data_IF_496594146822
#
_entry.id   IF_496594146822
#
_cell.length_a   1.000
_cell.length_b   1.000
_cell.length_c   1.000
_cell.angle_alpha   90.00
_cell.angle_beta   90.00
_cell.angle_gamma   90.00
#
_symmetry.space_group_name_H-M   'P 1'
#
loop_
_entity.id
_entity.type
_entity.pdbx_description
1 polymer ?
#
# COMPACT_ATOMS: atom_id res chain seq x y z
N UNK A 1 44.26 -11.97 -5.70
CA UNK A 1 43.39 -12.87 -6.68
C UNK A 1 41.99 -13.70 -5.59
N UNK A 2 41.23 -12.54 -5.14
CA UNK A 2 40.04 -13.45 -3.68
C UNK A 2 39.37 -14.73 -4.66
N UNK A 3 39.52 -15.56 -3.80
CA UNK A 3 38.95 -16.59 -4.07
C UNK A 3 37.53 -16.47 -4.08
N UNK A 4 37.30 -16.80 -5.59
CA UNK A 4 35.64 -17.49 -6.03
C UNK A 4 34.96 -17.72 -4.44
N UNK A 5 33.92 -16.98 -3.86
CA UNK A 5 32.98 -18.02 -2.88
C UNK A 5 32.06 -18.85 -3.59
N UNK A 6 32.00 -19.61 -3.60
CA UNK A 6 30.65 -20.40 -4.35
C UNK A 6 29.32 -20.18 -4.11
N UNK A 7 28.46 -19.74 -5.11
CA UNK A 7 27.30 -18.48 -4.98
C UNK A 7 26.60 -19.73 -3.83
N UNK A 8 25.77 -19.01 -3.43
CA UNK A 8 24.41 -20.00 -2.72
C UNK A 8 23.31 -19.84 -3.85
N UNK A 9 22.99 -21.27 -3.90
CA UNK A 9 21.88 -21.59 -4.96
C UNK A 9 20.93 -20.59 -4.64
N UNK A 10 20.07 -20.32 -3.73
CA UNK A 10 19.19 -19.43 -3.01
C UNK A 10 19.18 -18.27 -3.52
N UNK A 11 20.33 -17.59 -3.41
CA UNK A 11 20.68 -16.51 -3.87
C UNK A 11 20.96 -15.67 -5.23
N UNK A 12 21.30 -16.97 -5.78
CA UNK A 12 21.25 -16.94 -7.25
C UNK A 12 19.93 -16.65 -7.99
N UNK A 13 18.81 -17.84 -7.50
CA UNK A 13 17.33 -17.71 -7.79
C UNK A 13 17.00 -16.19 -7.67
N UNK A 14 17.01 -15.35 -6.54
CA UNK A 14 16.79 -13.87 -6.22
C UNK A 14 17.40 -13.41 -7.42
N UNK A 15 18.20 -13.17 -8.21
CA UNK A 15 18.92 -12.66 -8.77
C UNK A 15 18.18 -12.99 -10.53
N UNK A 16 17.08 -13.57 -10.32
CA UNK A 16 16.13 -13.88 -11.81
C UNK A 16 14.82 -13.40 -11.31
N UNK A 17 14.90 -12.49 -12.15
CA UNK A 17 13.21 -11.24 -12.44
C UNK A 17 11.65 -12.41 -12.36
N UNK A 18 11.59 -13.67 -12.90
CA UNK A 18 10.53 -14.66 -12.55
C UNK A 18 10.82 -15.10 -11.54
N UNK A 19 9.78 -15.32 -10.62
CA UNK A 19 10.26 -16.38 -9.48
C UNK A 19 9.71 -17.35 -9.66
N UNK A 20 10.65 -18.10 -8.71
CA UNK A 20 10.49 -20.10 -9.09
C UNK A 20 8.78 -20.84 -8.39
N UNK A 21 8.71 -21.55 -8.54
CA UNK A 21 7.09 -21.60 -8.07
C UNK A 21 7.42 -21.90 -6.39
N UNK A 22 8.14 -22.04 -6.05
CA UNK A 22 8.10 -22.29 -4.49
C UNK A 22 7.90 -20.58 -3.52
N UNK A 23 8.33 -19.37 -4.35
CA UNK A 23 8.39 -18.21 -4.11
C UNK A 23 7.19 -17.70 -4.51
N UNK A 24 6.62 -18.16 -5.75
CA UNK A 24 5.05 -17.83 -5.86
C UNK A 24 4.49 -18.35 -5.52
N UNK A 25 4.50 -19.65 -4.86
CA UNK A 25 3.11 -20.05 -4.12
C UNK A 25 3.64 -19.41 -2.36
N UNK A 26 4.69 -18.98 -1.94
CA UNK A 26 4.75 -18.60 -1.16
C UNK A 26 4.29 -17.18 -0.55
N UNK A 27 4.66 -16.45 -1.46
CA UNK A 27 3.73 -14.92 -1.91
C UNK A 27 2.54 -14.98 -2.14
N UNK A 28 1.69 -16.09 -2.87
CA UNK A 28 0.20 -16.05 -2.88
C UNK A 28 -0.20 -16.70 -1.74
N UNK A 29 -0.22 -17.46 -0.95
CA UNK A 29 0.07 -18.00 0.02
C UNK A 29 -0.18 -17.15 1.25
N UNK A 30 0.97 -16.10 1.55
CA UNK A 30 0.81 -14.89 2.42
C UNK A 30 -0.31 -13.93 2.10
N UNK A 31 -0.13 -13.39 0.65
CA UNK A 31 -0.99 -12.45 0.44
C UNK A 31 -2.98 -12.92 0.41
N UNK A 32 -3.02 -13.77 -0.51
CA UNK A 32 -4.61 -14.66 -0.96
C UNK A 32 -5.03 -13.36 -2.20
N UNK A 33 -4.47 -12.38 -1.77
CA UNK A 33 -5.82 -11.52 -2.51
C UNK A 33 -4.59 -9.99 -2.93
N UNK A 34 -4.97 -9.35 -3.84
CA UNK A 34 -4.20 -7.92 -4.41
C UNK A 34 -4.29 -7.00 -3.00
N UNK A 35 -2.86 -6.67 -3.12
CA UNK A 35 -2.54 -5.92 -1.51
C UNK A 35 -2.97 -4.49 -1.64
N UNK A 36 -3.06 -3.98 -2.20
CA UNK A 36 -3.78 -2.55 -2.82
C UNK A 36 -4.86 -2.37 -1.38
N UNK A 37 -4.76 -1.36 -0.94
CA UNK A 37 -5.52 -0.94 -0.11
C UNK A 37 -7.39 -1.44 -0.34
N UNK A 38 -8.13 -2.03 0.21
CA UNK A 38 -9.54 -1.92 0.01
C UNK A 38 -9.72 -3.34 -1.41
N UNK A 39 -8.53 -3.73 -2.19
CA UNK A 39 -8.98 -4.95 -2.92
C UNK A 39 -9.05 -5.95 -2.67
N UNK A 40 -9.54 -6.98 -3.55
CA UNK A 40 -10.15 -8.05 -3.05
C UNK A 40 -9.91 -9.03 -4.22
N UNK A 41 -9.10 -8.96 -5.06
CA UNK A 41 -8.89 -10.05 -6.35
C UNK A 41 -8.22 -11.04 -5.90
N UNK A 42 -8.48 -11.92 -6.09
CA UNK A 42 -7.77 -13.37 -5.39
C UNK A 42 -6.01 -13.55 -5.88
N UNK A 43 -5.47 -13.95 -5.11
CA UNK A 43 -3.83 -13.62 -6.07
C UNK A 43 -3.41 -14.74 -7.01
N UNK A 44 -4.91 -15.56 -7.18
CA UNK A 44 -4.53 -16.30 -8.49
C UNK A 44 -4.47 -15.38 -9.57
N UNK A 45 -5.53 -14.39 -10.18
CA UNK A 45 -5.35 -13.54 -10.96
C UNK A 45 -4.63 -12.21 -10.45
N UNK A 46 -3.64 -12.03 -9.63
CA UNK A 46 -2.74 -11.45 -9.27
C UNK A 46 -1.61 -11.53 -10.37
N UNK A 47 -0.45 -10.46 -10.13
CA UNK A 47 0.54 -10.24 -10.97
C UNK A 47 1.88 -10.52 -9.81
N UNK A 48 2.66 -10.66 -9.65
CA UNK A 48 3.53 -10.71 -8.56
C UNK A 48 4.78 -9.46 -9.16
N UNK A 49 4.63 -8.80 -8.02
CA UNK A 49 4.88 -7.56 -8.23
C UNK A 49 6.00 -7.15 -7.61
N UNK A 50 7.36 -6.66 -7.83
CA UNK A 50 8.56 -5.62 -6.98
C UNK A 50 7.97 -4.82 -6.61
N UNK A 51 8.51 -4.52 -4.76
CA UNK A 51 7.95 -3.48 -4.56
C UNK A 51 9.02 -2.81 -4.78
N UNK A 52 10.92 -3.12 -4.21
CA UNK A 52 11.67 -2.30 -5.15
C UNK A 52 11.74 -3.09 -6.84
N UNK A 53 11.98 -1.92 -7.34
CA UNK A 53 12.00 -2.78 -8.67
C UNK A 53 13.17 -3.65 -9.16
N UNK A 54 12.97 -4.81 -9.63
CA UNK A 54 13.82 -5.51 -10.28
C UNK A 54 14.68 -4.23 -11.36
N UNK A 55 16.08 -4.63 -11.45
CA UNK A 55 16.87 -4.52 -12.36
C UNK A 55 17.78 -5.30 -13.60
N UNK A 56 16.89 -5.60 -14.90
CA UNK A 56 17.34 -6.33 -15.77
C UNK A 56 18.63 -6.24 -16.18
N UNK A 57 19.23 -5.03 -15.98
CA UNK A 57 21.28 -4.51 -16.75
C UNK A 57 21.94 -4.96 -15.51
N UNK A 58 21.49 -4.83 -14.07
CA UNK A 58 22.78 -5.11 -12.92
C UNK A 58 21.60 -5.68 -11.87
N UNK A 59 21.41 -7.30 -11.90
CA UNK A 59 20.34 -7.91 -10.57
C UNK A 59 20.22 -7.22 -9.17
N UNK A 60 22.26 -7.46 -9.29
CA UNK A 60 22.78 -7.49 -8.31
C UNK A 60 22.60 -5.50 -7.44
N UNK A 61 22.35 -5.28 -8.14
CA UNK A 61 21.95 -3.14 -7.89
C UNK A 61 20.65 -3.34 -7.76
N UNK A 62 19.71 -3.75 -8.54
CA UNK A 62 17.92 -4.09 -8.27
C UNK A 62 17.39 -4.46 -6.91
N UNK A 63 16.18 -4.54 -6.93
CA UNK A 63 15.63 -5.30 -6.17
C UNK A 63 15.43 -6.60 -6.42
N UNK A 64 15.65 -7.85 -5.35
CA UNK A 64 16.13 -9.10 -5.76
C UNK A 64 14.25 -9.85 -5.69
N UNK A 65 14.57 -10.73 -6.47
CA UNK A 65 12.75 -11.66 -6.40
C UNK A 65 12.80 -12.43 -5.47
N UNK A 66 12.53 -12.15 -3.74
CA UNK A 66 12.48 -12.53 -3.09
C UNK A 66 10.55 -12.17 -2.43
N UNK A 67 10.29 -13.18 -1.19
CA UNK A 67 9.29 -13.38 -0.70
C UNK A 67 9.13 -11.98 -0.04
N UNK A 68 9.66 -11.33 0.42
CA UNK A 68 9.72 -10.03 1.21
C UNK A 68 9.97 -8.67 -0.18
N UNK A 69 10.29 -8.80 -1.18
CA UNK A 69 10.31 -7.69 -1.88
C UNK A 69 9.41 -8.01 -3.08
N UNK A 70 8.61 -9.35 -3.12
CA UNK A 70 7.57 -9.12 -3.91
C UNK A 70 6.27 -9.41 -3.39
N UNK A 71 4.87 -8.53 -4.09
CA UNK A 71 3.66 -8.39 -3.71
C UNK A 71 2.66 -9.04 -4.79
N UNK A 72 1.23 -9.66 -4.24
CA UNK A 72 0.20 -9.74 -5.18
C UNK A 72 -0.89 -8.47 -5.25
N UNK A 73 -0.24 -8.23 -7.05
CA UNK A 73 -1.42 -6.62 -7.54
C UNK A 73 -1.97 -7.30 -8.76
N UNK A 74 -3.43 -7.04 -8.55
CA UNK A 74 -4.23 -7.16 -9.76
C UNK A 74 -3.99 -5.93 -10.72
N UNK A 75 -3.93 -6.37 -12.31
CA UNK A 75 -3.66 -5.75 -13.35
C UNK A 75 -3.38 -3.77 -13.43
N UNK A 76 -4.93 -3.64 -12.61
CA UNK A 76 -5.25 -2.24 -12.22
C UNK A 76 -4.32 -1.37 -11.13
N UNK A 77 -4.13 -2.35 -9.99
CA UNK A 77 -3.27 -1.71 -9.19
C UNK A 77 -1.61 -1.46 -9.33
N UNK A 78 -1.26 -2.68 -10.40
CA UNK A 78 -0.11 -2.85 -10.87
C UNK A 78 0.71 -1.77 -11.70
N UNK A 79 -0.68 -1.50 -12.43
CA UNK A 79 -0.28 -0.36 -13.63
C UNK A 79 -0.79 1.35 -13.04
N UNK A 80 -1.19 1.16 -11.97
CA UNK A 80 -1.04 2.52 -10.91
C UNK A 80 -0.07 2.53 -10.11
N UNK A 81 0.58 1.65 -9.89
CA UNK A 81 2.10 1.84 -9.03
C UNK A 81 3.30 1.80 -10.04
N UNK A 82 2.95 1.28 -11.25
CA UNK A 82 3.88 1.65 -12.05
C UNK A 82 3.91 2.78 -12.82
N UNK A 83 2.93 3.25 -12.65
CA UNK A 83 2.49 5.06 -13.48
C UNK A 83 3.41 5.98 -12.09
N UNK A 84 4.03 5.31 -11.11
CA UNK A 84 3.87 6.40 -10.18
C UNK A 84 3.17 7.21 -9.35
N UNK A 85 2.18 6.59 -9.23
CA UNK A 85 0.97 7.71 -8.39
C UNK A 85 1.55 6.81 -6.78
N UNK A 86 1.10 5.47 -6.91
CA UNK A 86 1.12 4.57 -5.75
C UNK A 86 2.56 4.37 -5.35
N UNK A 87 3.38 4.45 -4.24
CA UNK A 87 4.77 3.76 -3.58
C UNK A 87 3.92 2.95 -3.12
N UNK A 88 5.03 1.76 -2.33
CA UNK A 88 4.71 0.93 -1.71
C UNK A 88 6.32 0.61 -1.07
N UNK A 89 5.88 0.12 0.27
CA UNK A 89 7.13 -0.17 1.24
C UNK A 89 6.25 -1.25 1.73
N UNK A 90 7.95 -2.61 1.77
CA UNK A 90 6.92 -3.33 2.61
C UNK A 90 7.75 -2.98 3.62
N UNK A 91 7.06 -3.78 5.21
CA UNK A 91 7.72 -3.24 6.48
C UNK A 91 7.72 -4.92 7.01
N UNK A 92 8.74 -5.13 8.39
CA UNK A 92 8.30 -6.01 8.70
C UNK A 92 7.06 -7.04 8.68
N UNK A 93 7.33 -8.31 8.91
CA UNK A 93 5.56 -9.13 9.05
C UNK A 93 4.82 -8.64 7.87
N UNK A 94 5.59 -8.24 6.43
CA UNK A 94 4.64 -8.43 5.60
C UNK A 94 3.30 -7.27 5.30
N UNK A 95 3.61 -6.46 6.18
CA UNK A 95 2.32 -4.94 5.96
C UNK A 95 3.18 -4.47 5.12
N UNK A 96 2.16 -3.81 3.93
CA UNK A 96 2.59 -2.76 3.02
C UNK A 96 2.23 -1.37 3.51
N UNK A 97 3.26 -0.47 3.46
CA UNK A 97 3.10 0.66 3.37
C UNK A 97 2.71 1.71 2.23
N UNK A 98 1.29 1.96 1.71
CA UNK A 98 1.32 2.50 0.26
C UNK A 98 1.44 4.02 0.59
N UNK A 99 1.95 5.02 -0.09
CA UNK A 99 1.85 6.13 0.20
C UNK A 99 1.80 7.04 -1.49
N UNK A 100 0.84 7.65 -1.25
CA UNK A 100 0.22 8.71 -2.71
C UNK A 100 0.82 9.70 -3.17
N UNK A 101 1.10 10.42 -4.63
CA UNK A 101 1.12 11.36 -5.06
C UNK A 101 0.73 12.80 -3.93
N UNK A 102 -0.18 12.33 -3.69
CA UNK A 102 -1.22 13.47 -2.46
C UNK A 102 -0.86 13.12 -1.30
N UNK A 103 0.09 12.71 -0.89
CA UNK A 103 0.24 12.58 0.56
C UNK A 103 -0.46 11.69 1.35
N UNK A 104 -1.77 11.26 0.75
CA UNK A 104 -2.31 9.87 1.70
C UNK A 104 -2.18 8.73 1.87
N UNK A 105 -1.79 8.38 3.19
CA UNK A 105 -1.05 6.52 3.73
C UNK A 105 -1.80 5.80 3.95
N UNK A 106 -1.57 4.42 3.34
CA UNK A 106 -2.91 3.41 3.82
C UNK A 106 -1.66 2.15 4.15
N UNK A 107 -2.11 1.26 5.32
CA UNK A 107 -1.57 0.19 5.51
C UNK A 107 -2.11 -0.95 5.33
N UNK A 108 -1.51 -2.02 4.87
CA UNK A 108 -2.59 -3.49 4.35
C UNK A 108 -1.14 -4.62 5.10
N UNK A 109 -2.16 -5.15 5.85
CA UNK A 109 -1.83 -6.71 6.22
C UNK A 109 -2.15 -7.61 5.01
N UNK A 110 -0.98 -8.93 5.16
CA UNK A 110 -1.60 -9.91 4.70
C UNK A 110 -2.46 -10.81 5.44
N UNK A 111 -3.11 -11.62 4.61
CA UNK A 111 -4.52 -12.07 5.05
C UNK A 111 -4.43 -12.55 6.75
N UNK A 112 -3.54 -13.28 7.05
CA UNK A 112 -3.49 -13.54 8.27
C UNK A 112 -2.19 -12.91 9.17
N UNK A 113 -2.28 -12.13 8.60
CA UNK A 113 -1.55 -10.43 9.77
C UNK A 113 -2.02 -10.23 10.78
N UNK A 114 -2.09 -10.55 11.97
CA UNK A 114 -2.55 -9.49 12.93
C UNK A 114 -1.59 -8.88 12.83
N UNK A 115 -2.86 -7.06 13.11
CA UNK A 115 -2.12 -5.76 12.95
C UNK A 115 -2.23 -6.18 15.22
N UNK A 116 -1.55 -6.21 15.69
CA UNK A 116 -1.13 -6.41 17.10
C UNK A 116 -0.97 -4.44 17.36
N UNK A 117 -2.46 -3.92 17.69
CA UNK A 117 -2.52 -2.68 17.93
C UNK A 117 -1.03 -2.72 19.12
N UNK A 118 -0.18 -1.02 18.86
CA UNK A 118 0.98 -0.94 20.15
C UNK A 118 0.31 0.05 20.77
N UNK A 119 -0.81 -0.93 21.62
CA UNK A 119 -1.02 -0.62 22.97
C UNK A 119 0.04 -0.29 24.29
N UNK A 120 0.78 0.92 23.54
CA UNK A 120 1.55 1.71 24.38
C UNK A 120 2.91 2.46 24.13
N UNK A 121 2.66 2.90 22.63
CA UNK A 121 3.66 3.91 22.32
C UNK A 121 2.96 4.02 20.83
N UNK A 122 1.98 5.58 21.02
CA UNK A 122 1.37 6.46 19.91
C UNK A 122 2.74 6.72 18.76
N UNK A 123 3.08 5.93 18.16
CA UNK A 123 3.55 6.34 16.74
C UNK A 123 2.60 6.69 15.93
N UNK A 124 1.58 7.48 16.53
CA UNK A 124 0.68 8.25 15.37
C UNK A 124 1.51 9.05 15.07
N UNK A 125 1.51 8.87 13.29
CA UNK A 125 2.64 10.39 12.86
C UNK A 125 1.24 11.76 13.32
N UNK A 126 2.16 12.18 14.10
CA UNK A 126 1.44 13.51 14.30
C UNK A 126 1.04 14.27 12.52
N UNK A 127 0.00 14.40 12.55
CA UNK A 127 -0.80 14.98 11.61
C UNK A 127 -0.75 16.26 11.79
N UNK A 128 -0.05 17.11 11.56
CA UNK A 128 -0.38 18.45 11.75
C UNK A 128 -1.83 18.73 11.29
N UNK A 129 -3.09 19.03 12.16
CA UNK A 129 -4.39 19.22 11.54
C UNK A 129 -4.29 20.72 12.17
N UNK A 130 -3.70 21.70 11.78
CA UNK A 130 -3.46 23.14 11.74
C UNK A 130 -4.25 23.05 10.43
N UNK A 131 -5.37 23.86 10.10
CA UNK A 131 -5.46 24.40 8.44
C UNK A 131 -4.68 25.73 8.24
N UNK A 132 -3.24 25.14 7.52
CA UNK A 132 -3.01 26.50 6.69
C UNK A 132 -4.04 27.12 6.27
N UNK A 133 -4.48 28.39 6.30
CA UNK A 133 -5.23 29.48 5.68
C UNK A 133 -5.12 29.67 4.24
N UNK A 134 -5.60 28.65 4.06
CA UNK A 134 -5.69 27.89 2.50
C UNK A 134 -6.78 28.84 2.15
N UNK A 135 -6.26 30.42 1.47
CA UNK A 135 -7.68 31.44 1.64
C UNK A 135 -8.92 30.51 0.90
N UNK A 136 -9.92 31.02 1.58
CA UNK A 136 -11.17 31.13 1.29
C UNK A 136 -11.88 31.34 -0.38
N UNK A 137 -11.42 29.92 -1.00
CA UNK A 137 -12.04 30.18 -3.12
C UNK A 137 -13.25 30.92 -2.54
N UNK A 138 -13.61 32.02 -2.16
CA UNK A 138 -14.92 32.69 -2.26
C UNK A 138 -15.20 32.37 -4.35
N UNK A 139 -16.43 31.73 -3.97
CA UNK A 139 -17.21 31.89 -5.07
C UNK A 139 -18.00 32.42 -4.97
N UNK A 140 -17.94 33.68 -6.31
CA UNK A 140 -18.38 35.43 -6.47
C UNK A 140 -20.23 34.82 -6.10
N UNK A 141 -20.91 33.84 -6.28
CA UNK A 141 -22.26 33.49 -5.69
C UNK A 141 -22.41 32.48 -5.18
N UNK A 142 -22.63 32.31 -3.82
CA UNK A 142 -22.80 31.05 -2.83
C UNK A 142 -24.91 30.85 -3.32
N UNK A 143 -25.77 29.73 -3.40
CA UNK A 143 -26.78 29.61 -3.65
C UNK A 143 -26.93 30.42 -1.84
N UNK A 144 -28.24 30.84 -1.82
CA UNK A 144 -29.26 30.97 -0.92
C UNK A 144 -29.56 29.80 -0.18
N UNK A 145 -28.89 29.32 0.95
CA UNK A 145 -29.08 28.36 1.75
C UNK A 145 -29.83 29.47 2.73
N UNK A 146 -31.18 29.01 2.98
CA UNK A 146 -32.30 29.60 3.75
C UNK A 146 -32.62 28.70 4.57
N UNK A 147 -31.85 28.70 5.52
CA UNK A 147 -32.31 27.54 6.63
C UNK A 147 -34.22 27.46 6.67
N UNK A 148 -34.70 26.22 6.39
CA UNK A 148 -35.87 26.25 6.90
C UNK A 148 -35.86 26.72 8.50
N UNK A 149 -36.90 27.54 9.03
CA UNK A 149 -37.11 27.93 10.38
C UNK A 149 -37.99 27.11 10.71
N UNK A 150 -37.57 25.97 11.69
CA UNK A 150 -37.95 25.02 12.48
C UNK A 150 -38.53 25.69 13.92
N UNK A 151 -40.05 26.23 13.05
CA UNK A 151 -40.22 27.22 14.88
C UNK A 151 -40.78 26.20 16.12
N UNK A 152 -40.46 26.52 17.07
CA UNK A 152 -40.83 25.82 18.28
C UNK A 152 -41.74 25.95 18.91
N UNK A 153 -42.65 25.39 18.49
CA UNK A 153 -43.90 25.58 19.40
C UNK A 153 -45.45 24.70 18.93
N UNK A 154 -45.00 23.35 19.62
CA UNK A 154 -46.27 22.77 19.78
C UNK A 154 -45.80 21.61 20.39
N UNK A 155 -46.34 21.31 21.97
CA UNK A 155 -46.81 20.39 22.72
C UNK A 155 -47.71 20.31 22.75
N UNK A 156 -49.18 19.94 23.55
CA UNK A 156 -50.15 18.40 22.77
C UNK A 156 -51.41 19.12 22.60
N UNK A 157 -52.40 17.98 21.93
CA UNK A 157 -53.05 16.99 23.21
C UNK A 157 -53.61 15.52 23.32
N UNK A 158 -53.25 15.03 24.14
CA UNK A 158 -53.48 13.83 24.48
C UNK A 158 -52.43 13.02 24.04
#
# INVERSE_FOLDING_TARGET
>A
LGKSVPRDPLTDRALIYRPDALTTAAVRLRDKHCRFPGCHRPAARCQLDHINPFDHTNPLGGGWTTVNNLQCLCEYHHTVKTAGYWKAVMLPGGAILWTSTSKTTRITLPTNGTAVPILGNDLRPHIPTTPRNSGIIAYPNPPDNRQPDTDETAAPPF
#
